data_IF_864223504524
#
_entry.id   IF_864223504524
#
_cell.length_a   1.000
_cell.length_b   1.000
_cell.length_c   1.000
_cell.angle_alpha   90.00
_cell.angle_beta   90.00
_cell.angle_gamma   90.00
#
_symmetry.space_group_name_H-M   'P 1'
#
loop_
_entity.id
_entity.type
_entity.pdbx_description
1 polymer ?
#
# COMPACT_ATOMS: atom_id res chain seq x y z
N UNK A 1 10.16 -24.08 18.54
CA UNK A 1 9.01 -23.49 17.47
C UNK A 1 8.76 -22.26 17.53
N UNK A 2 10.13 -21.37 17.84
CA UNK A 2 10.10 -19.55 17.99
C UNK A 2 9.97 -19.00 16.70
N UNK A 3 11.20 -19.80 15.58
CA UNK A 3 11.44 -19.05 14.38
C UNK A 3 10.32 -18.86 13.19
N UNK A 4 9.09 -19.53 13.54
CA UNK A 4 8.13 -19.56 12.88
C UNK A 4 7.24 -18.36 12.93
N UNK A 5 7.00 -17.95 13.88
CA UNK A 5 5.99 -17.01 14.50
C UNK A 5 6.51 -15.65 13.88
N UNK A 6 8.09 -15.18 13.73
CA UNK A 6 7.94 -13.93 13.52
C UNK A 6 8.22 -13.77 11.76
N UNK A 7 8.32 -15.17 11.35
CA UNK A 7 8.03 -14.68 9.65
C UNK A 7 6.94 -14.66 9.58
N UNK A 8 5.61 -15.23 10.10
CA UNK A 8 3.99 -15.37 10.23
C UNK A 8 3.66 -13.46 9.78
N UNK A 9 4.15 -12.89 10.78
CA UNK A 9 3.61 -11.58 10.96
C UNK A 9 4.16 -10.93 9.85
N UNK A 10 5.24 -11.02 9.70
CA UNK A 10 5.81 -10.33 7.96
C UNK A 10 5.19 -10.21 6.89
N UNK A 11 5.08 -11.77 6.87
CA UNK A 11 4.64 -12.22 5.54
C UNK A 11 2.81 -11.71 5.66
N UNK A 12 2.40 -12.14 6.72
CA UNK A 12 1.11 -11.75 7.12
C UNK A 12 0.68 -10.39 6.40
N UNK A 13 1.88 -9.24 7.34
CA UNK A 13 1.52 -7.76 7.30
C UNK A 13 1.70 -7.33 5.61
N UNK A 14 2.86 -8.28 4.58
CA UNK A 14 3.20 -8.11 3.24
C UNK A 14 1.83 -8.40 2.63
N UNK A 15 1.45 -9.71 2.79
CA UNK A 15 0.30 -10.21 2.19
C UNK A 15 -1.23 -9.31 2.31
N UNK A 16 -1.21 -8.50 3.47
CA UNK A 16 -2.49 -7.49 3.96
C UNK A 16 -2.25 -6.35 3.00
N UNK A 17 -0.88 -5.96 3.20
CA UNK A 17 -0.48 -4.49 2.49
C UNK A 17 -0.85 -4.90 0.82
N UNK A 18 -0.34 -5.68 0.29
CA UNK A 18 -0.70 -6.09 -1.24
C UNK A 18 -1.82 -6.54 -1.45
N UNK A 19 -2.86 -7.10 -0.78
CA UNK A 19 -3.90 -7.36 -0.79
C UNK A 19 -5.37 -6.30 -1.02
N UNK A 20 -4.80 -5.71 0.28
CA UNK A 20 -5.57 -4.32 0.49
C UNK A 20 -5.64 -3.35 -0.93
N UNK A 21 -3.77 -3.16 -1.13
CA UNK A 21 -4.21 -2.09 -2.43
C UNK A 21 -4.34 -2.54 -3.57
N UNK A 22 -4.41 -4.58 -3.71
CA UNK A 22 -4.43 -4.97 -5.18
C UNK A 22 -6.36 -4.62 -4.90
N UNK A 23 -6.96 -5.06 -4.06
CA UNK A 23 -8.13 -5.02 -3.87
C UNK A 23 -8.94 -3.78 -3.98
N UNK A 24 -8.36 -2.65 -3.42
CA UNK A 24 -8.60 -1.27 -3.08
C UNK A 24 -8.61 -0.32 -4.39
N UNK A 25 -7.83 -0.65 -5.28
CA UNK A 25 -7.25 -0.11 -6.81
C UNK A 25 -8.20 -0.92 -7.84
N UNK A 26 -8.48 -1.74 -7.40
CA UNK A 26 -9.45 -2.85 -8.41
C UNK A 26 -11.06 -2.36 -8.23
N UNK A 27 -11.59 -2.17 -7.37
CA UNK A 27 -12.56 -1.40 -6.91
C UNK A 27 -12.42 0.15 -7.28
N UNK A 28 -12.01 0.88 -7.19
CA UNK A 28 -11.56 2.12 -8.22
C UNK A 28 -11.53 2.37 -9.55
N UNK A 29 -10.67 1.61 -9.89
CA UNK A 29 -10.72 1.23 -11.74
C UNK A 29 -11.72 0.77 -11.85
N UNK A 30 -12.58 -0.36 -11.80
CA UNK A 30 -14.31 -0.20 -11.53
C UNK A 30 -15.08 0.83 -11.79
N UNK A 31 -14.85 1.63 -10.70
CA UNK A 31 -15.96 2.62 -10.75
C UNK A 31 -15.60 3.81 -11.06
N UNK A 32 -14.23 4.19 -11.24
CA UNK A 32 -14.02 5.49 -12.27
C UNK A 32 -13.85 4.62 -13.86
N UNK A 33 -13.54 3.70 -14.19
CA UNK A 33 -13.33 3.81 -15.62
C UNK A 33 -13.67 3.12 -16.17
N UNK A 34 -15.27 2.13 -15.56
CA UNK A 34 -15.47 0.96 -16.22
C UNK A 34 -14.58 -0.31 -16.42
N UNK A 35 -15.26 -0.83 -17.62
CA UNK A 35 -14.77 -2.25 -18.20
C UNK A 35 -14.67 -1.61 -19.58
N UNK A 36 -13.15 -1.26 -19.93
CA UNK A 36 -12.45 -0.63 -21.43
C UNK A 36 -11.86 -2.08 -22.06
N UNK A 37 -11.46 -2.26 -23.14
CA UNK A 37 -10.97 -3.56 -23.78
C UNK A 37 -9.50 -4.13 -22.80
N UNK A 38 -9.26 -2.97 -22.64
CA UNK A 38 -7.52 -3.66 -21.60
C UNK A 38 -7.62 -2.86 -20.49
N UNK A 39 -9.13 -3.10 -19.57
CA UNK A 39 -9.04 -2.83 -18.70
C UNK A 39 -7.76 -3.92 -17.65
N UNK A 40 -8.09 -5.01 -17.60
CA UNK A 40 -6.84 -5.83 -16.47
C UNK A 40 -5.07 -5.27 -17.22
N UNK A 41 -5.10 -4.98 -18.40
CA UNK A 41 -3.62 -4.62 -18.66
C UNK A 41 -3.61 -2.80 -17.88
N UNK A 42 -4.35 -2.33 -18.34
CA UNK A 42 -4.59 -0.84 -17.47
C UNK A 42 -4.30 -0.61 -16.64
N UNK A 43 -5.22 -1.17 -15.50
CA UNK A 43 -5.33 -1.44 -14.40
C UNK A 43 -4.39 -2.12 -13.51
N UNK A 44 -3.87 -3.10 -14.12
CA UNK A 44 -2.42 -3.84 -12.93
C UNK A 44 -0.93 -2.89 -13.49
N UNK A 45 -0.96 -2.18 -14.87
CA UNK A 45 0.34 -1.30 -14.62
C UNK A 45 -0.26 -0.07 -13.77
N UNK A 46 -1.09 0.19 -14.00
CA UNK A 46 -1.77 1.38 -12.76
C UNK A 46 -1.23 1.03 -11.10
N UNK A 47 -1.80 0.05 -10.92
CA UNK A 47 -1.59 -0.47 -9.94
C UNK A 47 0.17 -0.59 -9.75
N UNK A 48 0.93 -1.59 -10.24
CA UNK A 48 1.93 -1.57 -9.72
C UNK A 48 3.15 -0.64 -9.50
N UNK A 49 2.26 0.56 -10.75
CA UNK A 49 3.39 1.90 -10.95
C UNK A 49 3.19 2.47 -9.60
N UNK A 50 1.91 3.04 -8.92
CA UNK A 50 1.02 2.88 -7.87
C UNK A 50 1.52 2.25 -6.69
N UNK A 51 1.64 0.97 -6.51
CA UNK A 51 2.37 -0.01 -5.51
C UNK A 51 3.68 0.80 -5.13
N UNK A 52 4.85 0.24 -6.01
CA UNK A 52 6.02 1.13 -5.98
C UNK A 52 5.79 2.71 -5.89
N UNK A 53 5.20 3.43 -6.64
CA UNK A 53 5.33 4.99 -6.30
C UNK A 53 5.30 5.10 -4.53
N UNK A 54 4.08 4.31 -4.15
CA UNK A 54 4.14 4.42 -2.25
C UNK A 54 4.73 4.13 -1.26
N UNK A 55 5.87 2.93 -1.98
CA UNK A 55 6.92 2.62 -1.07
C UNK A 55 7.98 3.83 -0.37
N UNK A 56 8.17 4.69 -1.95
CA UNK A 56 9.05 6.53 -1.35
C UNK A 56 8.11 7.18 0.25
N UNK A 57 6.95 7.16 -0.26
CA UNK A 57 6.34 7.92 1.39
C UNK A 57 5.79 6.43 2.70
N UNK A 58 6.01 5.18 2.29
CA UNK A 58 6.15 4.66 3.31
C UNK A 58 7.34 4.51 3.92
N UNK A 59 8.51 4.69 3.76
CA UNK A 59 9.70 4.92 4.02
C UNK A 59 9.63 6.47 4.78
N UNK A 60 9.33 7.31 4.00
CA UNK A 60 9.90 8.78 4.33
C UNK A 60 8.42 9.42 5.24
N UNK A 61 7.58 9.11 5.29
CA UNK A 61 6.45 9.78 5.78
C UNK A 61 6.05 9.39 7.20
N UNK A 62 6.60 8.47 7.94
CA UNK A 62 6.80 7.85 9.07
C UNK A 62 7.31 8.90 9.65
N UNK A 63 9.04 9.29 9.61
CA UNK A 63 9.56 10.30 10.09
C UNK A 63 9.92 11.68 10.40
N UNK A 64 8.78 12.13 9.01
CA UNK A 64 8.03 13.50 8.48
C UNK A 64 7.36 13.55 9.52
N UNK A 65 5.88 12.47 9.72
CA UNK A 65 4.90 12.78 10.43
C UNK A 65 5.67 12.68 12.05
N UNK A 66 6.25 12.11 12.34
CA UNK A 66 6.95 12.08 14.23
C UNK A 66 7.21 13.40 14.20
N UNK A 67 8.55 14.19 13.46
CA UNK A 67 8.28 15.46 13.35
C UNK A 67 7.09 16.10 13.44
N UNK A 68 6.30 16.58 12.99
CA UNK A 68 5.26 17.32 12.96
C UNK A 68 4.81 17.37 14.31
N UNK A 69 4.31 15.37 14.35
CA UNK A 69 3.67 15.23 16.45
C UNK A 69 4.50 15.87 17.09
N UNK A 70 5.85 15.68 17.19
CA UNK A 70 6.54 16.47 18.27
C UNK A 70 6.56 17.56 17.90
N UNK A 71 6.35 18.34 17.02
CA UNK A 71 6.22 20.26 16.79
C UNK A 71 4.58 20.34 17.68
N UNK A 72 3.36 19.74 17.32
CA UNK A 72 1.87 19.99 17.49
C UNK A 72 2.43 19.22 19.00
N UNK A 73 2.68 18.61 20.39
CA UNK A 73 2.99 17.99 21.04
C UNK A 73 3.90 18.56 21.91
N UNK A 74 4.57 19.62 21.88
CA UNK A 74 5.60 20.22 22.47
C UNK A 74 4.51 21.46 23.52
N UNK A 75 4.56 21.00 24.86
CA UNK A 75 3.95 21.30 26.04
C UNK A 75 5.26 21.82 26.29
#
# INVERSE_FOLDING_TARGET
MKLIKEHRMIVFSLLMGVGMSFFMSFVMTVVNAGFPPMFFQIWMRSWLVGFFASLIPALGLPPLINKFLDLITKD
#
